data_IF_059652010031
#
_entry.id   IF_059652010031
#
_cell.length_a   1.000
_cell.length_b   1.000
_cell.length_c   1.000
_cell.angle_alpha   90.00
_cell.angle_beta   90.00
_cell.angle_gamma   90.00
#
_symmetry.space_group_name_H-M   'P 1'
#
loop_
_entity.id
_entity.type
_entity.pdbx_description
1 polymer ?
#
# COMPACT_ATOMS: atom_id res chain seq x y z
N UNK A 1 24.57 -47.29 22.65
CA UNK A 1 23.71 -47.03 21.20
C UNK A 1 23.68 -45.36 20.99
N UNK A 2 24.85 -44.93 20.24
CA UNK A 2 25.79 -45.48 19.02
C UNK A 2 24.66 -45.80 18.08
N UNK A 3 25.22 -45.21 16.89
CA UNK A 3 26.26 -44.65 16.12
C UNK A 3 26.62 -42.93 15.59
N UNK A 4 27.64 -42.23 16.03
CA UNK A 4 27.65 -40.90 15.37
C UNK A 4 28.23 -41.51 13.74
N UNK A 5 28.80 -40.59 12.99
CA UNK A 5 29.52 -40.17 12.14
C UNK A 5 29.67 -38.89 12.05
N UNK A 6 31.70 -38.83 11.78
CA UNK A 6 31.72 -37.56 11.79
C UNK A 6 32.84 -37.97 10.38
N UNK A 7 33.10 -36.74 9.68
CA UNK A 7 34.06 -36.64 8.69
C UNK A 7 34.67 -35.53 8.38
N UNK A 8 35.44 -34.86 8.72
CA UNK A 8 36.04 -33.36 8.21
C UNK A 8 37.54 -33.98 7.51
N UNK A 9 38.61 -33.23 6.96
CA UNK A 9 38.41 -32.31 5.59
C UNK A 9 39.38 -32.85 5.23
N UNK A 10 39.99 -32.60 3.76
CA UNK A 10 41.16 -32.51 2.92
C UNK A 10 42.24 -31.30 2.73
N UNK A 11 42.69 -30.81 3.14
CA UNK A 11 43.31 -29.49 2.93
C UNK A 11 44.77 -29.54 1.97
N UNK A 12 44.65 -28.40 1.28
CA UNK A 12 46.48 -28.08 0.91
C UNK A 12 46.96 -28.26 -0.01
N UNK A 13 47.63 -28.25 -1.14
CA UNK A 13 48.24 -29.10 -2.16
C UNK A 13 49.12 -27.74 -2.50
N UNK A 14 49.69 -26.64 -2.25
CA UNK A 14 50.24 -25.20 -2.63
C UNK A 14 51.47 -24.93 -3.31
N UNK A 15 51.57 -24.21 -3.99
CA UNK A 15 52.42 -23.47 -4.59
C UNK A 15 52.76 -24.44 -6.53
N UNK A 16 53.03 -23.44 -7.40
CA UNK A 16 54.52 -22.04 -7.13
C UNK A 16 53.75 -21.44 -8.36
N UNK A 17 53.87 -20.23 -8.48
CA UNK A 17 54.39 -19.31 -9.93
C UNK A 17 55.72 -19.32 -10.12
N UNK A 18 56.31 -18.62 -11.47
CA UNK A 18 56.83 -18.06 -11.57
C UNK A 18 56.78 -17.59 -13.03
N UNK A 19 57.97 -16.34 -13.76
CA UNK A 19 57.07 -15.94 -14.98
C UNK A 19 58.63 -15.56 -16.53
N UNK A 20 58.38 -14.92 -17.29
CA UNK A 20 59.10 -13.98 -18.53
C UNK A 20 59.92 -14.90 -19.32
N UNK A 21 60.23 -14.66 -20.75
CA UNK A 21 61.64 -14.32 -21.29
C UNK A 21 60.64 -13.98 -23.09
N UNK A 22 61.86 -13.14 -23.12
CA UNK A 22 61.74 -11.80 -23.94
C UNK A 22 62.61 -12.66 -25.96
N UNK A 23 62.11 -12.61 -26.84
CA UNK A 23 61.75 -11.40 -27.60
C UNK A 23 60.42 -11.71 -28.77
N UNK A 24 60.37 -11.77 -30.10
CA UNK A 24 61.06 -11.11 -31.21
C UNK A 24 60.36 -10.05 -32.55
N UNK A 25 60.54 -9.28 -33.10
CA UNK A 25 60.69 -8.33 -33.70
C UNK A 25 59.91 -8.79 -35.20
N UNK A 26 58.72 -8.10 -35.44
CA UNK A 26 58.29 -8.10 -36.63
C UNK A 26 57.94 -6.79 -37.37
N UNK A 27 58.19 -6.26 -38.63
CA UNK A 27 57.55 -4.58 -38.77
C UNK A 27 57.08 -4.06 -40.20
N UNK A 28 56.32 -2.96 -40.13
CA UNK A 28 55.07 -2.53 -41.38
C UNK A 28 54.20 -1.81 -41.26
N UNK A 29 54.13 -0.90 -41.92
CA UNK A 29 52.97 -0.08 -41.67
C UNK A 29 52.94 1.25 -40.49
N UNK A 30 52.98 2.19 -40.34
CA UNK A 30 52.04 3.44 -41.45
C UNK A 30 50.63 3.16 -41.22
N UNK A 31 49.30 4.45 -40.54
CA UNK A 31 49.58 5.64 -41.38
C UNK A 31 49.12 6.57 -39.98
N UNK A 32 49.80 7.54 -39.98
CA UNK A 32 49.23 9.13 -39.20
C UNK A 32 48.24 9.31 -38.23
N UNK A 33 47.76 10.24 -37.63
CA UNK A 33 48.95 11.19 -36.55
C UNK A 33 47.78 12.05 -35.57
N UNK A 34 48.39 11.83 -34.64
CA UNK A 34 47.86 13.22 -33.68
C UNK A 34 46.36 13.72 -33.02
N UNK A 35 46.31 13.52 -32.00
CA UNK A 35 46.44 14.59 -30.50
C UNK A 35 46.62 15.90 -30.83
N UNK A 36 45.60 16.57 -30.04
CA UNK A 36 45.65 17.12 -28.99
C UNK A 36 43.59 17.88 -28.49
N UNK A 37 43.84 18.48 -27.01
CA UNK A 37 43.46 18.84 -26.36
C UNK A 37 43.62 20.62 -26.93
N UNK A 38 42.20 21.21 -26.64
CA UNK A 38 42.04 22.30 -24.96
C UNK A 38 40.98 23.01 -25.23
N UNK A 39 40.36 23.45 -24.00
CA UNK A 39 39.47 24.41 -23.89
C UNK A 39 39.15 25.81 -24.53
N UNK A 40 38.67 26.62 -25.11
CA UNK A 40 38.28 28.07 -24.38
C UNK A 40 36.68 27.96 -24.60
N UNK A 41 35.87 29.21 -23.68
CA UNK A 41 34.93 29.78 -23.18
C UNK A 41 34.55 31.24 -24.29
N UNK A 42 34.08 31.72 -24.35
CA UNK A 42 33.34 33.15 -25.17
C UNK A 42 32.20 33.53 -24.39
N UNK A 43 31.84 34.44 -24.47
CA UNK A 43 30.85 35.08 -24.07
C UNK A 43 30.41 36.75 -24.80
N UNK A 44 29.75 36.54 -25.71
CA UNK A 44 29.18 38.08 -25.62
C UNK A 44 27.61 38.20 -25.99
N UNK A 45 27.41 39.69 -25.42
CA UNK A 45 26.07 39.94 -25.99
C UNK A 45 25.73 40.46 -26.66
N UNK A 46 24.59 41.04 -27.06
CA UNK A 46 23.48 41.65 -27.89
C UNK A 46 23.40 41.81 -29.22
N UNK A 47 22.17 41.33 -29.59
CA UNK A 47 21.74 41.18 -31.26
C UNK A 47 20.14 40.69 -31.24
N UNK A 48 19.52 41.90 -31.29
CA UNK A 48 17.79 41.72 -31.16
C UNK A 48 17.21 41.57 -32.57
N UNK A 49 16.94 40.53 -32.73
CA UNK A 49 16.02 39.90 -33.79
C UNK A 49 14.60 39.64 -33.82
N UNK A 50 13.35 40.01 -34.47
CA UNK A 50 12.14 39.69 -34.35
C UNK A 50 11.81 39.10 -35.50
N UNK A 51 11.71 37.77 -34.91
CA UNK A 51 11.44 36.50 -35.16
C UNK A 51 9.58 36.14 -35.12
N UNK A 52 8.82 36.48 -35.81
CA UNK A 52 7.70 35.90 -35.51
C UNK A 52 7.29 34.24 -36.16
N UNK A 53 6.39 33.56 -35.07
CA UNK A 53 6.35 32.19 -35.43
C UNK A 53 6.83 31.02 -35.32
N UNK A 54 6.46 29.85 -34.27
CA UNK A 54 6.78 28.69 -33.41
C UNK A 54 6.25 29.01 -32.33
N UNK A 55 5.79 28.58 -31.98
CA UNK A 55 5.04 27.91 -30.72
C UNK A 55 5.26 26.37 -30.27
N UNK A 56 6.48 26.50 -30.14
CA UNK A 56 7.03 24.57 -30.17
C UNK A 56 7.49 24.63 -28.66
N UNK A 57 5.73 24.23 -28.04
CA UNK A 57 5.91 24.52 -26.54
C UNK A 57 6.95 22.62 -26.11
N UNK A 58 8.13 23.33 -25.38
CA UNK A 58 9.10 22.21 -25.08
C UNK A 58 9.02 22.92 -23.25
N UNK A 59 8.21 22.05 -22.75
CA UNK A 59 7.51 22.74 -21.54
C UNK A 59 8.42 22.46 -20.26
N UNK A 60 9.34 22.88 -19.97
CA UNK A 60 10.26 23.01 -19.06
C UNK A 60 9.68 22.24 -17.85
N UNK A 61 9.64 21.04 -17.27
CA UNK A 61 9.34 20.75 -15.69
C UNK A 61 9.78 21.64 -14.52
N UNK A 62 9.45 22.76 -14.27
CA UNK A 62 9.56 23.50 -13.58
C UNK A 62 8.41 24.25 -12.84
N UNK A 63 7.63 23.26 -13.11
CA UNK A 63 5.97 23.92 -12.07
C UNK A 63 6.72 24.23 -10.65
N UNK A 64 5.85 25.37 -10.07
CA UNK A 64 6.37 26.13 -8.87
C UNK A 64 5.09 25.41 -8.20
N UNK A 65 5.49 25.62 -6.79
CA UNK A 65 5.36 24.59 -5.60
C UNK A 65 3.76 25.80 -5.11
N UNK A 66 2.80 24.85 -5.09
CA UNK A 66 1.26 26.02 -4.84
C UNK A 66 1.32 25.95 -3.55
N UNK A 67 0.58 27.51 -3.21
CA UNK A 67 0.21 27.59 -1.58
C UNK A 67 -0.08 26.78 -0.96
N UNK A 68 -1.23 25.69 -1.47
CA UNK A 68 -0.97 24.57 -0.85
C UNK A 68 0.55 23.71 -0.08
N UNK A 69 1.28 23.20 -1.48
CA UNK A 69 1.91 22.33 -0.96
C UNK A 69 3.18 23.51 0.04
N UNK A 70 3.25 24.67 0.19
CA UNK A 70 4.26 25.31 0.52
C UNK A 70 3.65 25.71 2.13
N UNK A 71 2.46 25.59 2.81
CA UNK A 71 1.48 25.00 3.64
C UNK A 71 2.00 24.07 4.69
N UNK A 72 1.59 22.77 3.57
CA UNK A 72 1.44 21.20 4.05
C UNK A 72 2.92 20.69 3.91
N UNK A 73 4.05 20.86 3.41
CA UNK A 73 5.27 20.30 3.21
C UNK A 73 6.14 21.21 4.29
N UNK A 74 6.91 20.83 5.18
CA UNK A 74 7.79 20.96 5.94
C UNK A 74 9.16 21.98 4.54
N UNK A 75 9.30 23.01 5.03
CA UNK A 75 10.69 23.65 3.63
C UNK A 75 11.57 22.68 3.54
N UNK A 76 12.37 22.24 4.45
CA UNK A 76 13.47 20.92 4.34
C UNK A 76 12.93 19.73 2.89
N UNK A 77 11.51 19.26 3.04
CA UNK A 77 11.34 18.23 2.60
C UNK A 77 10.94 18.73 1.30
N UNK A 78 10.20 19.87 0.83
CA UNK A 78 9.59 20.03 -0.11
C UNK A 78 11.32 20.88 -1.05
N UNK A 79 12.28 21.04 -0.05
CA UNK A 79 13.81 21.37 -1.39
C UNK A 79 14.00 19.76 -1.45
N UNK A 80 14.09 18.83 -0.42
CA UNK A 80 14.25 17.50 -0.87
C UNK A 80 13.49 17.02 -2.18
N UNK A 81 12.45 16.64 -2.51
CA UNK A 81 11.49 16.24 -3.06
C UNK A 81 12.04 16.90 -4.73
N UNK A 82 12.29 18.11 -4.36
CA UNK A 82 12.31 18.78 -5.87
C UNK A 82 14.33 18.16 -6.12
N UNK A 83 14.98 18.17 -5.48
CA UNK A 83 16.59 17.75 -5.56
C UNK A 83 16.03 16.02 -5.78
N UNK A 84 15.61 14.88 -5.67
CA UNK A 84 15.60 14.39 -5.79
C UNK A 84 15.46 13.76 -7.29
N UNK A 85 13.70 14.95 -7.24
CA UNK A 85 13.46 14.89 -9.07
C UNK A 85 13.71 15.37 -10.27
N UNK A 86 14.74 16.58 -9.57
CA UNK A 86 15.59 16.96 -10.45
C UNK A 86 16.98 15.66 -10.85
N UNK A 87 17.43 15.18 -9.58
CA UNK A 87 18.48 13.89 -10.05
C UNK A 87 18.08 12.77 -10.65
N UNK A 88 16.70 12.60 -10.55
CA UNK A 88 16.09 11.39 -11.75
C UNK A 88 14.87 12.02 -12.72
N UNK A 89 15.17 13.28 -13.07
CA UNK A 89 13.99 13.86 -14.14
C UNK A 89 12.97 13.64 -14.32
N UNK A 90 12.20 13.34 -13.15
CA UNK A 90 11.03 13.03 -12.56
C UNK A 90 9.92 14.56 -12.20
N UNK A 91 8.75 14.16 -11.98
CA UNK A 91 7.96 15.37 -11.25
C UNK A 91 7.91 15.63 -10.04
N UNK A 92 8.46 16.28 -9.17
CA UNK A 92 8.68 16.72 -7.58
C UNK A 92 7.47 16.15 -7.19
N UNK A 93 6.04 16.81 -8.05
CA UNK A 93 4.74 16.46 -7.04
C UNK A 93 4.75 14.92 -6.76
N UNK A 94 4.86 14.45 -7.75
CA UNK A 94 4.85 12.81 -7.69
C UNK A 94 5.54 12.63 -6.37
N UNK A 95 6.71 13.16 -5.60
CA UNK A 95 7.45 12.31 -4.91
C UNK A 95 6.80 12.99 -3.59
N UNK A 96 6.57 14.17 -4.19
CA UNK A 96 5.96 14.83 -2.70
C UNK A 96 4.45 13.98 -2.66
N UNK A 97 3.69 13.11 -3.21
CA UNK A 97 2.46 13.00 -2.97
C UNK A 97 2.71 11.65 -2.73
N UNK A 98 3.87 10.53 -2.77
CA UNK A 98 3.80 9.59 -2.28
C UNK A 98 4.47 10.07 -0.56
N UNK A 99 4.94 10.89 -0.59
CA UNK A 99 5.17 11.32 1.07
C UNK A 99 4.51 11.90 1.63
N UNK A 100 3.53 12.82 1.31
CA UNK A 100 2.41 12.83 1.54
C UNK A 100 0.95 11.29 2.15
N UNK A 101 0.90 10.67 1.12
CA UNK A 101 0.09 9.13 1.48
C UNK A 101 0.90 8.15 2.23
N UNK A 102 1.84 8.20 2.76
CA UNK A 102 2.73 7.57 3.36
C UNK A 102 3.49 7.90 4.84
N UNK A 103 3.53 9.22 5.34
CA UNK A 103 4.07 9.57 6.63
C UNK A 103 3.33 11.32 6.67
N UNK A 104 2.83 11.71 5.87
CA UNK A 104 2.30 13.22 5.71
C UNK A 104 3.22 14.08 5.86
N UNK A 105 4.52 13.85 5.07
CA UNK A 105 5.34 14.46 5.07
C UNK A 105 6.69 14.18 6.34
N UNK A 106 6.48 12.94 6.56
CA UNK A 106 7.20 12.93 8.07
C UNK A 106 6.58 13.52 8.86
N UNK A 107 5.52 13.71 9.51
CA UNK A 107 4.50 14.42 10.13
C UNK A 107 3.83 13.70 10.68
N UNK A 108 3.89 12.12 10.21
CA UNK A 108 2.50 11.30 11.12
C UNK A 108 3.69 10.57 12.54
N UNK A 109 2.43 10.78 13.29
CA UNK A 109 3.20 10.46 14.80
C UNK A 109 3.30 8.88 14.77
N UNK A 110 3.20 7.72 13.99
CA UNK A 110 3.63 6.14 13.65
C UNK A 110 5.08 6.22 14.14
N UNK A 111 5.67 5.52 15.05
CA UNK A 111 7.26 5.35 14.95
C UNK A 111 7.90 4.87 13.72
N UNK A 112 7.00 3.93 12.94
CA UNK A 112 7.90 3.71 11.70
C UNK A 112 8.08 4.96 10.71
N UNK A 113 7.05 5.91 10.75
CA UNK A 113 7.49 7.40 9.88
C UNK A 113 8.68 7.96 10.26
N UNK A 114 9.25 7.65 11.16
CA UNK A 114 10.16 8.83 11.97
C UNK A 114 11.64 7.94 12.72
N UNK A 115 11.09 6.85 13.60
CA UNK A 115 12.10 6.29 14.74
C UNK A 115 13.00 4.81 13.69
N UNK A 116 14.31 5.78 13.84
CA UNK A 116 15.14 4.55 13.35
C UNK A 116 14.99 3.01 14.06
N UNK A 117 15.00 1.69 13.33
CA UNK A 117 15.17 0.38 14.14
C UNK A 117 12.78 0.05 13.88
N UNK A 118 11.96 1.48 13.69
CA UNK A 118 10.96 1.02 13.70
C UNK A 118 10.15 0.62 12.54
N UNK A 119 9.19 -0.16 12.28
CA UNK A 119 8.62 -0.59 11.65
C UNK A 119 7.25 -0.87 11.65
N UNK A 120 6.32 -0.77 10.46
CA UNK A 120 4.80 -0.51 10.23
C UNK A 120 4.83 -2.72 9.92
N UNK A 121 3.55 -2.70 10.15
CA UNK A 121 2.98 -4.47 10.22
C UNK A 121 3.76 -5.14 8.87
N UNK A 122 4.02 -4.39 7.82
CA UNK A 122 4.48 -5.01 6.87
C UNK A 122 5.48 -5.16 6.86
N UNK A 123 6.82 -4.23 7.64
CA UNK A 123 7.86 -4.20 7.62
C UNK A 123 8.37 -3.29 6.77
N UNK A 124 7.98 -1.92 6.53
CA UNK A 124 7.97 -0.65 5.85
C UNK A 124 8.11 0.46 6.57
N UNK A 125 8.82 1.22 6.57
CA UNK A 125 9.30 2.47 7.62
C UNK A 125 10.27 3.50 6.95
N UNK A 126 10.60 4.33 7.71
CA UNK A 126 11.20 5.91 7.34
C UNK A 126 9.39 6.67 6.47
N UNK A 127 10.38 7.63 5.95
CA UNK A 127 8.98 8.88 5.29
C UNK A 127 8.36 8.60 4.90
N UNK A 128 8.85 7.74 3.81
CA UNK A 128 8.34 6.98 2.37
C UNK A 128 8.10 5.62 2.44
N UNK A 129 7.61 4.91 4.09
CA UNK A 129 7.75 3.80 3.99
C UNK A 129 8.46 2.29 3.15
N UNK A 130 9.52 2.66 2.55
CA UNK A 130 10.30 1.45 2.40
C UNK A 130 10.41 0.29 2.96
N UNK A 131 10.09 -1.07 2.40
CA UNK A 131 10.12 -2.12 3.00
C UNK A 131 11.69 -2.56 2.60
N UNK A 132 12.59 -3.38 3.43
CA UNK A 132 13.79 -3.88 3.54
C UNK A 132 14.43 -4.01 2.05
N UNK A 133 13.77 -5.10 1.11
CA UNK A 133 13.77 -5.66 0.75
C UNK A 133 13.84 -5.10 -1.03
N UNK A 134 13.15 -4.00 -0.89
CA UNK A 134 13.10 -2.47 -1.74
C UNK A 134 14.13 -1.69 -1.46
N UNK A 135 14.65 -1.70 -0.16
CA UNK A 135 15.82 -0.57 0.49
C UNK A 135 17.14 -1.59 0.15
N UNK A 136 17.11 -2.32 0.19
CA UNK A 136 18.24 -3.33 -0.57
C UNK A 136 18.63 -3.08 -2.04
N UNK A 137 17.98 -2.96 -2.53
CA UNK A 137 17.80 -2.49 -4.23
C UNK A 137 18.30 -1.12 -5.07
N UNK A 138 16.88 -0.59 -4.02
CA UNK A 138 16.81 1.38 -4.50
C UNK A 138 17.47 2.38 -3.32
N UNK A 139 17.65 2.12 -2.44
CA UNK A 139 18.22 2.58 -1.14
C UNK A 139 19.17 3.22 -1.60
N UNK A 140 19.30 5.21 -1.59
CA UNK A 140 20.49 5.62 -2.51
C UNK A 140 20.78 6.67 -1.61
N UNK A 141 22.14 6.96 -1.07
CA UNK A 141 23.27 8.36 -0.02
C UNK A 141 22.56 9.30 -0.92
N UNK A 142 21.48 10.21 -0.40
CA UNK A 142 20.57 11.02 -0.67
C UNK A 142 21.28 12.55 -0.30
N UNK A 143 22.26 12.79 1.10
CA UNK A 143 22.52 13.94 1.24
C UNK A 143 24.06 13.99 1.17
N UNK A 144 24.80 12.50 1.26
CA UNK A 144 26.42 12.36 0.79
C UNK A 144 26.96 11.93 2.05
N UNK A 145 26.68 11.89 3.00
CA UNK A 145 27.11 11.14 4.25
C UNK A 145 28.20 10.05 4.41
N UNK A 146 27.67 9.24 3.44
CA UNK A 146 28.19 7.58 3.19
C UNK A 146 27.28 6.57 3.81
N UNK A 147 26.76 6.96 4.13
CA UNK A 147 25.57 5.74 4.90
C UNK A 147 24.09 5.53 3.93
N UNK A 148 23.53 4.56 4.21
CA UNK A 148 21.95 4.64 3.42
C UNK A 148 20.94 4.72 4.23
N UNK A 149 20.13 5.49 4.88
CA UNK A 149 19.72 5.20 6.25
C UNK A 149 18.05 5.65 5.06
N UNK A 150 17.02 4.60 5.53
CA UNK A 150 15.58 4.30 5.38
C UNK A 150 15.28 5.76 5.85
N UNK A 151 15.29 6.00 7.09
CA UNK A 151 14.79 6.56 7.80
C UNK A 151 15.16 8.57 7.86
N UNK A 152 16.13 8.69 7.36
CA UNK A 152 16.75 9.45 7.09
C UNK A 152 15.63 10.40 5.60
N UNK A 153 15.22 11.53 6.07
CA UNK A 153 14.33 11.74 4.69
C UNK A 153 15.07 11.69 3.32
N UNK A 154 16.66 12.27 3.78
CA UNK A 154 17.20 13.01 2.45
C UNK A 154 17.86 11.73 1.54
N UNK A 155 17.59 10.29 2.14
CA UNK A 155 18.08 9.30 1.50
C UNK A 155 16.30 8.51 1.01
N UNK A 156 15.74 8.61 1.64
CA UNK A 156 14.21 8.07 1.61
C UNK A 156 13.78 8.73 0.39
N UNK A 157 14.03 9.88 0.07
CA UNK A 157 12.93 10.85 -0.69
C UNK A 157 14.00 10.56 -2.03
N UNK A 158 14.91 10.42 -1.82
CA UNK A 158 16.02 9.95 -2.70
C UNK A 158 16.04 8.51 -3.44
N UNK A 159 15.87 7.80 -2.81
CA UNK A 159 15.34 6.31 -3.36
C UNK A 159 13.71 6.24 -3.46
N UNK A 160 13.34 6.90 -3.30
CA UNK A 160 11.79 6.78 -3.45
C UNK A 160 11.51 7.52 -4.93
N UNK A 161 12.11 8.42 -5.83
CA UNK A 161 12.77 9.29 -7.10
C UNK A 161 13.86 8.08 -7.98
N UNK A 162 14.07 7.36 -7.10
CA UNK A 162 15.56 6.11 -7.88
C UNK A 162 14.18 5.16 -8.59
N UNK A 163 13.34 4.94 -7.34
CA UNK A 163 12.84 3.59 -8.09
C UNK A 163 11.68 3.75 -8.29
N UNK A 164 10.98 5.16 -8.26
CA UNK A 164 10.03 5.31 -9.76
C UNK A 164 11.11 5.76 -11.06
N UNK A 165 12.03 6.20 -11.32
CA UNK A 165 13.01 6.10 -12.44
C UNK A 165 13.13 4.84 -12.76
N UNK A 166 13.32 4.02 -12.01
CA UNK A 166 13.80 2.35 -12.38
C UNK A 166 12.29 1.78 -12.45
N UNK A 167 11.10 1.77 -11.97
CA UNK A 167 9.83 1.67 -12.03
C UNK A 167 9.55 2.10 -13.64
N UNK A 168 9.80 2.61 -14.89
CA UNK A 168 9.13 3.27 -15.42
C UNK A 168 9.07 4.94 -15.57
N UNK A 169 8.80 5.96 -14.40
CA UNK A 169 8.94 6.96 -14.83
C UNK A 169 10.12 8.13 -15.01
N UNK A 170 10.08 8.83 -16.29
CA UNK A 170 8.56 9.70 -16.15
C UNK A 170 7.81 9.51 -17.42
N UNK A 171 8.01 8.07 -18.08
CA UNK A 171 7.52 7.32 -19.00
C UNK A 171 5.72 6.47 -18.75
N UNK A 172 6.39 6.25 -17.77
CA UNK A 172 4.53 5.81 -17.20
C UNK A 172 4.98 5.82 -15.44
N UNK A 173 4.23 7.19 -15.16
CA UNK A 173 3.95 7.26 -13.74
C UNK A 173 2.73 6.40 -13.07
N UNK A 174 1.89 5.66 -13.59
CA UNK A 174 0.97 5.05 -13.22
C UNK A 174 1.26 3.73 -12.91
N UNK A 175 2.29 3.01 -13.85
CA UNK A 175 2.80 1.49 -13.83
C UNK A 175 4.21 2.00 -12.45
N UNK A 176 4.91 3.44 -12.89
CA UNK A 176 5.85 3.18 -11.84
C UNK A 176 5.05 3.37 -10.36
N UNK A 177 3.67 4.12 -10.07
CA UNK A 177 3.23 4.13 -8.68
C UNK A 177 2.79 2.58 -8.17
N UNK A 178 2.08 1.75 -9.38
CA UNK A 178 1.98 0.66 -9.13
C UNK A 178 3.45 -0.18 -8.82
N UNK A 179 4.30 0.04 -9.10
CA UNK A 179 5.47 -0.91 -8.81
C UNK A 179 5.89 -0.72 -7.44
N UNK A 180 5.81 1.27 -7.03
CA UNK A 180 5.79 1.57 -5.59
C UNK A 180 4.73 0.56 -4.26
N UNK A 181 3.09 0.63 -5.03
CA UNK A 181 2.73 0.00 -4.52
C UNK A 181 1.40 -0.36 -5.08
N UNK A 182 1.31 -1.77 -4.64
CA UNK A 182 0.28 -2.78 -5.78
C UNK A 182 -1.01 -2.31 -5.95
N UNK A 183 -1.26 -0.48 -5.89
CA UNK A 183 -2.79 -0.54 -5.23
C UNK A 183 -3.54 0.17 -6.25
N UNK A 184 -4.79 0.51 -7.13
CA UNK A 184 -5.01 2.02 -7.85
C UNK A 184 -5.40 3.02 -7.55
N UNK A 185 -6.14 2.96 -6.12
CA UNK A 185 -6.18 3.95 -4.89
C UNK A 185 -5.08 4.43 -4.64
N UNK A 186 -4.04 4.48 -4.38
CA UNK A 186 -2.61 4.76 -4.28
C UNK A 186 -2.18 5.68 -5.24
N UNK A 187 -1.59 4.93 -6.25
CA UNK A 187 -1.51 5.70 -7.53
C UNK A 187 -2.68 7.10 -7.87
N UNK A 188 -3.71 6.91 -7.74
CA UNK A 188 -5.03 8.04 -7.84
C UNK A 188 -4.87 8.95 -6.91
N UNK A 189 -4.18 8.86 -5.70
CA UNK A 189 -4.43 9.61 -4.43
C UNK A 189 -2.83 10.28 -4.74
N UNK A 190 -1.83 9.60 -5.06
CA UNK A 190 -0.49 10.28 -5.00
C UNK A 190 -0.81 11.25 -6.38
N UNK A 191 -1.03 10.98 -7.53
CA UNK A 191 -1.53 11.53 -8.62
C UNK A 191 -2.46 13.11 -7.98
N UNK A 192 -3.28 12.65 -7.25
CA UNK A 192 -4.33 13.81 -6.51
C UNK A 192 -3.54 14.89 -5.46
N UNK A 193 -3.12 14.60 -5.00
CA UNK A 193 -1.91 14.92 -4.09
C UNK A 193 -1.21 15.95 -5.18
N UNK A 194 -0.51 15.12 -6.22
CA UNK A 194 0.76 16.27 -6.85
C UNK A 194 -0.15 16.96 -7.78
N UNK A 195 -1.21 16.64 -7.67
CA UNK A 195 -2.06 17.79 -9.40
C UNK A 195 -2.27 19.24 -8.17
N UNK A 196 -3.09 18.83 -6.93
CA UNK A 196 -3.12 20.03 -5.60
C UNK A 196 -1.73 20.59 -5.65
N UNK A 197 -0.28 19.89 -5.01
CA UNK A 197 1.20 20.61 -4.62
C UNK A 197 1.38 21.51 -6.13
N UNK A 198 0.90 20.90 -7.72
CA UNK A 198 0.96 21.99 -8.39
C UNK A 198 0.17 22.95 -9.16
N UNK A 199 -0.59 23.18 -8.22
CA UNK A 199 -1.83 24.29 -8.17
C UNK A 199 -2.65 23.96 -8.86
N UNK A 200 -2.83 22.78 -9.31
CA UNK A 200 -3.99 22.54 -10.02
C UNK A 200 -5.05 22.61 -9.16
N UNK A 201 -6.15 22.99 -9.20
CA UNK A 201 -7.42 23.17 -8.69
C UNK A 201 -8.26 22.10 -9.37
N UNK A 202 -9.48 21.32 -8.95
CA UNK A 202 -10.25 20.13 -9.08
C UNK A 202 -11.15 21.01 -9.50
N UNK A 203 -10.75 21.66 -10.79
CA UNK A 203 -11.98 22.43 -11.91
C UNK A 203 -12.61 21.77 -13.47
N UNK A 204 -12.34 20.52 -13.35
CA UNK A 204 -12.39 19.48 -14.51
C UNK A 204 -13.35 18.40 -14.26
N UNK A 205 -14.01 18.14 -13.34
CA UNK A 205 -15.28 16.98 -13.09
C UNK A 205 -16.25 17.90 -12.92
N UNK A 206 -17.18 17.71 -13.63
CA UNK A 206 -18.58 18.38 -12.73
C UNK A 206 -19.69 18.05 -14.00
N UNK A 207 -19.95 17.16 -14.62
CA UNK A 207 -20.82 16.02 -14.65
C UNK A 207 -20.60 14.74 -14.75
N UNK A 208 -21.17 13.95 -14.33
CA UNK A 208 -22.42 13.61 -13.40
C UNK A 208 -22.19 12.63 -12.24
N UNK A 209 -23.11 12.91 -11.39
CA UNK A 209 -23.44 11.79 -10.43
C UNK A 209 -22.19 11.74 -9.28
N UNK A 210 -22.06 12.60 -8.17
CA UNK A 210 -20.87 12.52 -7.43
C UNK A 210 -21.35 11.32 -6.66
N UNK A 211 -19.49 10.41 -6.42
CA UNK A 211 -19.37 9.50 -5.50
C UNK A 211 -17.76 10.00 -5.00
N UNK A 212 -17.84 9.77 -3.71
CA UNK A 212 -16.80 10.49 -2.48
C UNK A 212 -15.71 9.44 -2.19
N UNK A 213 -14.92 8.68 -2.62
CA UNK A 213 -14.50 7.86 -2.47
C UNK A 213 -13.19 8.48 -1.37
N UNK A 214 -13.40 8.28 -0.12
CA UNK A 214 -12.02 7.78 0.73
C UNK A 214 -11.50 6.53 0.50
N UNK A 215 -10.68 6.64 1.50
CA UNK A 215 -10.23 4.94 1.32
C UNK A 215 -9.58 4.52 2.82
N UNK A 216 -9.80 3.43 3.04
CA UNK A 216 -8.98 2.47 4.13
C UNK A 216 -8.63 1.00 3.51
N UNK A 217 -7.49 1.03 4.06
CA UNK A 217 -7.13 -0.34 3.71
C UNK A 217 -7.52 -1.86 3.90
N UNK A 218 -8.13 -1.50 2.48
CA UNK A 218 -8.75 -2.95 1.50
C UNK A 218 -7.18 -3.56 0.89
N UNK A 219 -6.67 -4.88 0.82
CA UNK A 219 -5.96 -5.56 0.53
C UNK A 219 -6.19 -5.64 -0.68
N UNK A 220 -5.78 -4.82 -2.12
CA UNK A 220 -6.13 -5.41 -3.46
C UNK A 220 -7.82 -4.27 -3.80
N UNK A 221 -7.88 -4.06 -4.67
CA UNK A 221 -9.42 -3.28 -5.30
C UNK A 221 -10.56 -4.62 -4.64
N UNK A 222 -11.52 -4.07 -4.30
CA UNK A 222 -12.92 -4.35 -4.55
C UNK A 222 -13.47 -4.19 -5.78
N UNK A 223 -14.15 -5.48 -5.82
CA UNK A 223 -14.85 -5.73 -7.33
C UNK A 223 -16.53 -5.39 -6.66
N UNK A 224 -16.81 -4.63 -5.65
CA UNK A 224 -17.82 -4.12 -4.75
C UNK A 224 -17.72 -2.29 -5.16
N UNK A 225 -19.07 -1.19 -5.25
CA UNK A 225 -18.76 0.24 -5.33
C UNK A 225 -18.48 0.39 -3.46
N UNK A 226 -17.16 1.16 -3.51
CA UNK A 226 -17.23 1.74 -2.02
C UNK A 226 -17.70 3.37 -1.75
N UNK A 227 -18.52 3.02 -1.15
CA UNK A 227 -19.70 3.57 -0.87
C UNK A 227 -19.72 4.63 0.65
N UNK A 228 -19.83 5.84 1.12
CA UNK A 228 -19.60 6.20 2.44
C UNK A 228 -20.89 7.19 2.89
N UNK A 229 -20.64 6.92 4.19
CA UNK A 229 -21.73 7.79 4.96
C UNK A 229 -21.06 8.87 6.01
N UNK A 230 -21.82 10.28 6.68
CA UNK A 230 -21.45 10.79 7.63
C UNK A 230 -21.64 9.96 8.84
N UNK A 231 -20.80 10.06 9.83
CA UNK A 231 -20.66 9.70 11.19
C UNK A 231 -20.25 8.03 11.42
N UNK A 232 -20.84 7.72 12.60
CA UNK A 232 -19.93 6.75 13.07
C UNK A 232 -20.74 5.10 12.97
N UNK A 233 -21.69 4.90 12.50
CA UNK A 233 -22.40 3.69 12.21
C UNK A 233 -22.35 3.79 10.65
N UNK A 234 -22.23 2.35 10.25
CA UNK A 234 -22.80 1.40 9.25
C UNK A 234 -24.17 1.45 8.72
N UNK A 235 -24.39 1.13 7.39
CA UNK A 235 -25.80 1.39 7.22
C UNK A 235 -26.33 1.13 5.98
N UNK A 236 -27.30 -0.08 5.24
CA UNK A 236 -27.35 -0.24 4.17
C UNK A 236 -27.72 1.06 3.59
N UNK A 237 -26.67 0.29 1.97
CA UNK A 237 -27.91 1.18 0.90
C UNK A 237 -29.29 1.06 0.66
N UNK A 238 -29.74 2.02 0.18
CA UNK A 238 -31.09 1.94 -0.27
C UNK A 238 -30.89 1.08 -1.63
N UNK A 239 -32.12 0.37 -1.78
CA UNK A 239 -32.06 -1.00 -2.54
C UNK A 239 -32.44 -2.44 -2.09
N UNK A 240 -31.77 -3.47 -2.81
CA UNK A 240 -31.82 -4.64 -2.47
C UNK A 240 -31.29 -4.78 -0.83
N UNK A 241 -29.55 -4.30 -0.54
CA UNK A 241 -29.65 -4.12 1.06
C UNK A 241 -28.30 -4.93 0.62
N UNK A 242 -27.38 -5.61 -0.82
CA UNK A 242 -26.00 -5.91 -0.64
C UNK A 242 -25.32 -4.96 -0.44
N UNK A 243 -25.26 -4.15 -0.30
CA UNK A 243 -24.29 -2.86 0.03
C UNK A 243 -24.37 -2.38 1.11
N UNK A 244 -23.32 -2.33 2.25
CA UNK A 244 -22.96 -1.61 3.69
C UNK A 244 -22.10 0.15 2.70
N UNK A 245 -22.78 0.89 3.51
CA UNK A 245 -22.35 2.16 3.47
C UNK A 245 -21.31 2.34 4.53
N UNK A 246 -20.09 2.46 4.27
CA UNK A 246 -18.90 3.15 5.50
C UNK A 246 -18.74 4.29 6.27
N UNK A 247 -19.14 4.12 7.46
CA UNK A 247 -19.36 5.18 8.53
C UNK A 247 -17.21 5.85 8.16
N UNK A 248 -17.22 7.51 7.76
CA UNK A 248 -16.06 8.34 7.59
C UNK A 248 -15.73 8.48 8.93
N UNK A 249 -16.30 8.18 9.70
CA UNK A 249 -15.55 8.28 11.61
C UNK A 249 -15.09 6.99 11.99
N UNK A 250 -15.20 5.83 11.39
CA UNK A 250 -14.56 4.43 11.69
C UNK A 250 -12.98 4.75 11.49
N UNK A 251 -12.14 3.70 11.99
CA UNK A 251 -10.78 3.85 11.84
C UNK A 251 -10.83 2.97 10.18
N UNK A 252 -9.64 3.35 9.55
CA UNK A 252 -9.61 3.04 8.01
C UNK A 252 -9.66 1.47 8.16
N UNK A 253 -9.01 0.64 9.18
CA UNK A 253 -8.87 -0.96 9.33
C UNK A 253 -10.59 -1.43 9.38
N UNK A 254 -11.56 -0.61 10.04
CA UNK A 254 -12.74 -0.77 9.97
C UNK A 254 -13.91 -0.38 8.87
N UNK A 255 -13.37 -0.27 8.08
CA UNK A 255 -13.55 0.32 6.76
C UNK A 255 -13.79 -0.95 5.85
N UNK A 256 -11.96 -0.79 5.62
CA UNK A 256 -12.00 -2.29 5.10
C UNK A 256 -12.46 -3.35 5.32
N UNK A 257 -12.70 -3.37 6.88
CA UNK A 257 -13.87 -4.92 7.24
C UNK A 257 -14.94 -4.76 6.33
N UNK A 258 -15.56 -3.37 6.17
CA UNK A 258 -16.80 -3.06 5.57
C UNK A 258 -16.41 -3.63 4.11
N UNK A 259 -15.52 -2.66 3.82
CA UNK A 259 -15.54 -3.20 2.09
C UNK A 259 -15.56 -4.69 2.01
N UNK A 260 -14.63 -5.57 2.48
CA UNK A 260 -14.35 -6.36 2.76
C UNK A 260 -15.75 -7.77 2.76
N UNK A 261 -16.85 -6.88 3.49
CA UNK A 261 -17.60 -7.76 3.73
C UNK A 261 -18.66 -7.38 2.72
N UNK A 262 -18.82 -6.07 2.03
CA UNK A 262 -19.85 -5.85 0.65
C UNK A 262 -18.72 -7.18 -0.52
N UNK A 263 -17.67 -7.31 -0.48
CA UNK A 263 -17.37 -7.87 -1.27
C UNK A 263 -17.81 -9.43 -1.81
N UNK A 264 -18.21 -10.39 -0.58
CA UNK A 264 -19.09 -11.60 -0.19
C UNK A 264 -20.38 -11.42 -0.35
N UNK A 265 -20.74 -10.21 -0.34
CA UNK A 265 -22.58 -10.41 -0.65
C UNK A 265 -23.03 -11.05 -1.49
N UNK A 266 -22.46 -11.02 -3.09
CA UNK A 266 -23.32 -12.29 -4.29
C UNK A 266 -23.06 -13.90 -3.46
N UNK A 267 -22.38 -14.15 -2.84
CA UNK A 267 -21.63 -15.96 -2.53
C UNK A 267 -23.12 -16.50 -2.35
N UNK A 268 -22.42 -17.63 -2.13
CA UNK A 268 -24.01 -18.62 -1.25
C UNK A 268 -23.12 -19.03 -0.92
N UNK A 269 -24.10 -19.52 0.33
CA UNK A 269 -23.24 -20.12 1.86
C UNK A 269 -22.50 -22.23 1.54
N UNK A 270 -21.10 -21.99 2.21
CA UNK A 270 -20.85 -23.41 1.87
C UNK A 270 -19.26 -23.22 1.74
N UNK A 271 -18.50 -24.27 2.34
CA UNK A 271 -17.32 -24.78 2.95
C UNK A 271 -16.16 -23.83 2.19
N UNK A 272 -15.87 -23.69 0.72
CA UNK A 272 -14.90 -23.53 -0.14
C UNK A 272 -13.93 -22.30 0.34
N UNK A 273 -14.23 -21.42 1.07
CA UNK A 273 -13.67 -20.48 1.96
C UNK A 273 -12.44 -21.23 2.72
N UNK A 274 -12.46 -22.07 3.28
CA UNK A 274 -11.77 -23.22 4.07
C UNK A 274 -10.64 -24.10 3.44
N UNK A 275 -8.98 -24.04 3.90
CA UNK A 275 -8.63 -23.01 4.43
C UNK A 275 -8.35 -21.31 4.16
N UNK A 276 -8.31 -21.49 2.50
CA UNK A 276 -7.92 -20.13 2.07
C UNK A 276 -9.30 -19.61 1.36
N UNK A 277 -9.84 -18.49 2.14
CA UNK A 277 -10.34 -17.41 1.56
C UNK A 277 -10.31 -16.64 0.55
N UNK A 278 -9.24 -16.49 -0.04
CA UNK A 278 -8.65 -16.03 -1.27
C UNK A 278 -9.52 -16.40 -2.67
N UNK A 279 -10.26 -15.65 -2.74
CA UNK A 279 -11.23 -16.32 -4.32
C UNK A 279 -12.26 -17.02 -4.02
N UNK A 280 -12.68 -17.28 -2.69
CA UNK A 280 -13.82 -18.33 -2.59
C UNK A 280 -14.98 -18.37 -3.68
N UNK A 281 -15.64 -19.72 -4.22
CA UNK A 281 -16.78 -18.99 -4.53
C UNK A 281 -18.12 -19.64 -3.79
N UNK A 282 -17.84 -19.69 -2.42
CA UNK A 282 -18.63 -19.81 -1.37
C UNK A 282 -17.97 -19.73 0.04
N UNK A 283 -18.83 -19.63 0.58
CA UNK A 283 -18.35 -19.44 1.92
C UNK A 283 -19.60 -19.25 3.32
N UNK A 284 -18.73 -20.12 4.09
CA UNK A 284 -19.23 -20.64 5.34
C UNK A 284 -18.93 -19.35 6.54
N UNK A 285 -19.51 -19.67 7.65
CA UNK A 285 -19.43 -18.62 9.07
C UNK A 285 -18.34 -18.29 8.83
N UNK A 286 -17.37 -19.47 9.54
CA UNK A 286 -15.92 -18.52 10.01
C UNK A 286 -15.11 -18.71 8.48
N UNK A 287 -15.55 -18.94 7.29
CA UNK A 287 -14.50 -18.75 6.25
C UNK A 287 -14.89 -16.82 5.88
N UNK A 288 -16.73 -16.72 6.06
CA UNK A 288 -16.81 -14.98 6.06
C UNK A 288 -15.77 -14.37 7.14
N UNK A 289 -15.88 -14.67 8.43
CA UNK A 289 -15.08 -13.70 9.11
C UNK A 289 -13.52 -14.21 9.10
N UNK A 290 -13.19 -15.14 8.84
CA UNK A 290 -11.68 -15.11 8.13
C UNK A 290 -11.47 -14.37 7.32
N UNK A 291 -12.38 -14.17 6.15
CA UNK A 291 -12.21 -13.02 5.10
C UNK A 291 -12.18 -12.26 5.08
N UNK A 292 -13.24 -11.15 6.19
CA UNK A 292 -13.22 -9.87 6.36
C UNK A 292 -11.63 -9.47 7.36
N UNK A 293 -11.16 -9.99 8.18
CA UNK A 293 -10.08 -10.25 9.42
C UNK A 293 -8.84 -10.47 8.31
N UNK A 294 -8.80 -10.88 7.63
CA UNK A 294 -7.67 -10.95 6.51
C UNK A 294 -7.53 -9.53 5.79
N UNK A 295 -8.68 -9.45 5.00
CA UNK A 295 -8.66 -8.57 3.96
C UNK A 295 -8.61 -7.33 4.14
N UNK A 296 -8.93 -6.38 5.36
CA UNK A 296 -8.88 -5.50 6.16
C UNK A 296 -7.33 -5.86 6.90
N UNK A 297 -6.57 -6.31 6.82
CA UNK A 297 -5.01 -6.78 7.62
C UNK A 297 -4.84 -7.11 8.73
N UNK A 298 -6.03 -7.31 9.40
CA UNK A 298 -6.80 -7.68 11.02
C UNK A 298 -5.87 -8.48 11.53
N UNK A 299 -5.74 -9.68 10.65
CA UNK A 299 -5.77 -11.24 10.60
C UNK A 299 -4.38 -11.67 9.57
N UNK A 300 -3.19 -12.38 10.04
CA UNK A 300 -2.23 -12.76 8.81
C UNK A 300 -2.88 -13.84 8.21
N UNK A 301 -2.91 -13.62 6.87
CA UNK A 301 -3.35 -14.66 5.99
C UNK A 301 -2.37 -15.94 6.24
N UNK A 302 -1.39 -16.06 6.66
CA UNK A 302 -0.57 -16.89 6.70
C UNK A 302 -0.74 -17.80 8.19
N UNK A 303 -1.96 -17.09 9.26
CA UNK A 303 -2.03 -17.37 10.79
C UNK A 303 -3.48 -18.29 9.96
N UNK A 304 -4.28 -18.05 9.17
CA UNK A 304 -5.58 -18.46 8.77
C UNK A 304 -5.53 -19.39 7.47
N UNK A 305 -4.49 -19.85 7.13
CA UNK A 305 -3.71 -20.88 6.39
C UNK A 305 -3.15 -22.15 7.37
N UNK A 306 -2.81 -21.80 8.52
CA UNK A 306 -1.97 -23.04 9.11
C UNK A 306 -2.74 -23.38 10.54
N UNK A 307 -3.83 -22.18 10.85
CA UNK A 307 -4.94 -22.69 11.76
C UNK A 307 -6.32 -23.81 11.42
N UNK A 308 -6.89 -22.87 10.02
CA UNK A 308 -8.03 -23.51 9.86
C UNK A 308 -8.92 -23.04 10.41
N UNK A 309 -9.51 -22.33 10.91
CA UNK A 309 -10.48 -21.77 12.35
C UNK A 309 -11.69 -21.89 12.20
N UNK A 310 -12.31 -22.73 12.29
CA UNK A 310 -13.71 -23.10 12.49
C UNK A 310 -14.61 -22.17 13.17
N UNK A 311 -15.41 -21.97 13.50
CA UNK A 311 -16.64 -21.07 14.25
C UNK A 311 -16.38 -21.07 15.51
N UNK A 312 -16.38 -22.67 16.21
CA UNK A 312 -16.32 -22.68 17.68
C UNK A 312 -14.68 -22.31 18.28
N UNK A 313 -13.59 -21.83 17.12
CA UNK A 313 -12.52 -22.13 17.38
C UNK A 313 -12.53 -20.15 17.98
N UNK A 314 -13.57 -19.18 17.15
CA UNK A 314 -13.31 -17.86 17.14
C UNK A 314 -13.60 -17.58 18.88
N UNK A 315 -14.75 -18.81 19.95
CA UNK A 315 -15.03 -18.50 20.97
C UNK A 315 -13.69 -17.63 22.25
N UNK A 316 -12.47 -18.36 21.42
CA UNK A 316 -11.38 -17.94 22.16
C UNK A 316 -10.02 -16.99 21.22
N UNK A 317 -10.88 -16.40 20.08
CA UNK A 317 -9.90 -15.36 19.45
C UNK A 317 -10.10 -13.82 20.13
N UNK A 318 -9.11 -13.47 19.77
CA UNK A 318 -9.13 -11.66 19.96
C UNK A 318 -9.41 -11.26 21.59
N UNK A 319 -9.70 -10.22 21.95
CA UNK A 319 -9.88 -9.99 23.26
C UNK A 319 -11.41 -10.46 23.67
N UNK A 320 -11.32 -10.24 25.44
CA UNK A 320 -13.15 -10.52 25.37
C UNK A 320 -13.84 -9.28 25.70
N UNK A 321 -15.58 -9.84 25.22
CA UNK A 321 -16.08 -8.27 25.67
C UNK A 321 -16.37 -7.66 23.92
N UNK A 322 -17.68 -6.68 23.40
CA UNK A 322 -17.77 -6.01 22.47
C UNK A 322 -16.28 -5.02 22.91
N UNK A 323 -15.87 -5.29 21.29
CA UNK A 323 -14.95 -4.11 20.59
C UNK A 323 -15.80 -2.44 20.51
N UNK A 324 -15.40 -1.51 20.14
CA UNK A 324 -15.62 -0.49 19.64
C UNK A 324 -16.24 -0.52 18.45
N UNK A 325 -15.42 -0.64 17.64
CA UNK A 325 -16.08 -0.95 16.24
C UNK A 325 -16.48 -2.45 15.53
N UNK A 326 -15.69 -3.14 15.70
CA UNK A 326 -16.03 -4.48 15.69
C UNK A 326 -15.95 -5.79 16.65
N UNK A 327 -17.29 -6.09 16.65
CA UNK A 327 -17.31 -7.20 17.94
C UNK A 327 -17.80 -8.74 16.53
N UNK A 328 -17.02 -9.45 17.20
CA UNK A 328 -17.42 -10.74 16.88
C UNK A 328 -18.39 -11.53 17.81
N UNK A 329 -19.57 -12.38 17.14
CA UNK A 329 -20.22 -12.81 18.17
C UNK A 329 -20.16 -14.79 17.76
N UNK A 330 -19.40 -15.51 18.48
CA UNK A 330 -18.88 -16.81 18.30
C UNK A 330 -20.09 -17.73 19.29
N UNK A 331 -20.16 -18.63 18.77
CA UNK A 331 -20.45 -20.08 19.81
C UNK A 331 -20.30 -21.56 19.13
N UNK A 332 -20.21 -22.02 20.14
CA UNK A 332 -19.63 -23.28 19.78
C UNK A 332 -21.20 -24.63 20.40
N UNK A 333 -22.16 -23.59 21.20
CA UNK A 333 -23.13 -24.69 21.77
C UNK A 333 -24.29 -23.63 21.80
N UNK A 334 -25.85 -23.86 21.87
CA UNK A 334 -26.06 -25.30 20.88
C UNK A 334 -25.88 -25.79 19.41
N UNK A 335 -25.08 -24.65 18.49
CA UNK A 335 -24.57 -24.97 17.27
C UNK A 335 -23.32 -23.96 17.43
N UNK A 336 -22.51 -24.58 16.67
CA UNK A 336 -21.43 -23.67 16.19
C UNK A 336 -21.80 -22.67 15.37
N UNK A 337 -21.39 -21.41 15.77
CA UNK A 337 -21.33 -20.67 14.61
C UNK A 337 -20.74 -19.14 14.72
N UNK A 338 -20.53 -18.22 14.01
CA UNK A 338 -19.42 -17.17 14.04
C UNK A 338 -20.54 -16.27 13.50
N UNK A 339 -20.46 -15.09 13.66
CA UNK A 339 -20.83 -13.58 13.30
C UNK A 339 -19.91 -12.44 13.22
N UNK A 340 -20.14 -11.12 13.11
CA UNK A 340 -19.58 -9.91 13.23
C UNK A 340 -20.21 -8.33 12.87
N UNK A 341 -20.48 -7.87 13.77
CA UNK A 341 -20.79 -7.04 13.71
C UNK A 341 -19.96 -5.55 13.55
N UNK A 342 -19.83 -4.76 12.50
CA UNK A 342 -19.11 -3.61 11.81
C UNK A 342 -19.42 -2.45 12.12
N UNK A 343 -19.16 -1.50 12.91
CA UNK A 343 -19.85 -0.43 13.02
C UNK A 343 -21.41 -0.25 13.21
N UNK A 344 -21.75 -1.59 13.91
CA UNK A 344 -23.41 -1.51 14.36
C UNK A 344 -24.00 -2.19 13.22
N UNK A 345 -23.59 -2.63 11.88
CA UNK A 345 -24.19 -3.22 10.68
C UNK A 345 -23.75 -4.97 10.95
N UNK A 346 -24.44 -6.25 11.17
CA UNK A 346 -24.32 -7.37 11.38
C UNK A 346 -23.72 -7.82 10.10
N UNK A 347 -22.75 -8.50 9.46
CA UNK A 347 -22.46 -9.05 8.86
C UNK A 347 -22.75 -10.90 9.05
N UNK A 348 -23.44 -11.51 8.40
CA UNK A 348 -23.60 -12.94 9.29
C UNK A 348 -24.56 -13.72 7.71
N UNK A 349 -24.22 -15.57 7.77
CA UNK A 349 -24.89 -16.25 6.62
C UNK A 349 -26.00 -16.97 7.38
N UNK A 350 -26.83 -16.60 8.50
CA UNK A 350 -27.75 -17.58 9.26
C UNK A 350 -28.97 -17.11 8.30
N UNK A 351 -29.35 -18.02 7.49
CA UNK A 351 -30.59 -18.16 6.46
C UNK A 351 -31.92 -17.53 7.64
N UNK A 352 -32.35 -17.58 8.53
CA UNK A 352 -33.48 -17.67 9.65
C UNK A 352 -33.35 -17.10 10.88
N UNK A 353 -31.83 -15.83 11.33
CA UNK A 353 -31.48 -15.56 12.30
C UNK A 353 -31.58 -13.93 12.23
N UNK A 354 -32.96 -13.99 13.15
CA UNK A 354 -33.65 -12.10 13.57
C UNK A 354 -33.32 -11.03 12.65
N UNK A 355 -32.78 -11.34 10.81
CA UNK A 355 -33.09 -10.52 10.19
C UNK A 355 -34.77 -9.65 9.86
N UNK A 356 -34.35 -8.77 9.54
CA UNK A 356 -35.83 -8.14 9.78
C UNK A 356 -35.54 -6.48 8.45
N UNK A 357 -34.54 -6.93 7.73
CA UNK A 357 -34.19 -6.11 6.69
C UNK A 357 -34.56 -6.94 5.11
N UNK A 358 -33.81 -6.58 4.30
CA UNK A 358 -34.53 -7.16 2.69
C UNK A 358 -33.43 -8.75 2.91
N UNK A 359 -32.45 -8.98 2.71
CA UNK A 359 -31.54 -10.18 2.73
C UNK A 359 -32.46 -11.15 3.74
N UNK A 360 -32.97 -11.02 4.44
CA UNK A 360 -33.78 -11.96 5.51
C UNK A 360 -34.12 -13.64 5.07
N UNK A 361 -34.26 -13.70 3.60
CA UNK A 361 -34.08 -15.26 3.49
C UNK A 361 -33.52 -15.57 2.68
N UNK A 362 -32.24 -14.68 2.75
CA UNK A 362 -30.90 -14.89 1.93
C UNK A 362 -29.62 -16.15 2.88
N UNK A 363 -29.35 -16.98 2.11
CA UNK A 363 -28.24 -17.84 2.11
C UNK A 363 -27.02 -17.07 1.91
N UNK A 364 -25.96 -17.27 2.42
CA UNK A 364 -24.86 -16.95 2.53
C UNK A 364 -23.98 -15.76 3.08
N UNK A 365 -22.94 -14.88 2.94
CA UNK A 365 -22.52 -13.93 3.73
C UNK A 365 -23.83 -12.46 3.29
N UNK A 366 -24.14 -11.92 4.31
CA UNK A 366 -25.12 -11.48 3.62
C UNK A 366 -24.83 -9.92 5.30
N UNK A 367 -25.30 -8.88 4.90
CA UNK A 367 -25.58 -7.90 5.72
C UNK A 367 -26.71 -7.74 6.14
N UNK A 368 -27.28 -7.70 7.85
CA UNK A 368 -28.75 -7.94 7.91
C UNK A 368 -28.98 -6.91 8.77
N UNK A 369 -30.28 -6.35 9.21
CA UNK A 369 -30.84 -5.32 9.63
C UNK A 369 -31.23 -6.30 10.97
N UNK A 370 -30.56 -6.08 12.46
CA UNK A 370 -31.11 -6.32 13.29
C UNK A 370 -31.81 -5.28 14.59
N UNK A 371 -32.69 -5.90 15.06
CA UNK A 371 -33.50 -5.38 16.24
C UNK A 371 -32.75 -6.00 17.71
N UNK A 372 -32.61 -7.04 17.65
CA UNK A 372 -31.78 -7.13 18.78
C UNK A 372 -30.59 -8.57 18.39
N UNK A 373 -29.65 -9.02 19.26
CA UNK A 373 -28.73 -10.53 18.95
C UNK A 373 -29.48 -11.42 18.61
N UNK A 374 -29.42 -12.40 18.13
CA UNK A 374 -29.80 -13.36 18.03
C UNK A 374 -30.13 -14.54 19.27
N UNK A 375 -31.19 -15.04 20.18
CA UNK A 375 -31.09 -15.86 21.66
C UNK A 375 -30.94 -17.24 21.52
N UNK A 376 -30.96 -18.07 20.26
CA UNK A 376 -30.61 -19.50 20.14
C UNK A 376 -29.09 -19.81 20.53
N UNK A 377 -27.96 -19.34 20.74
CA UNK A 377 -26.92 -19.70 21.06
C UNK A 377 -26.18 -18.74 22.27
N UNK A 378 -25.42 -19.40 23.20
CA UNK A 378 -24.33 -18.73 23.85
C UNK A 378 -22.93 -18.13 23.65
N UNK A 379 -23.41 -16.85 22.99
CA UNK A 379 -22.45 -15.76 22.52
C UNK A 379 -21.43 -15.89 23.26
N UNK A 380 -20.03 -15.99 22.97
CA UNK A 380 -18.53 -16.09 23.24
C UNK A 380 -18.43 -13.95 22.37
N UNK A 381 -18.78 -12.93 23.07
CA UNK A 381 -18.25 -11.99 22.83
C UNK A 381 -16.95 -11.48 22.76
N UNK A 382 -15.84 -11.47 21.19
CA UNK A 382 -15.26 -11.01 21.46
C UNK A 382 -14.81 -9.87 19.94
N UNK A 383 -13.49 -8.92 20.34
CA UNK A 383 -13.35 -8.52 18.95
C UNK A 383 -11.27 -8.17 19.03
N UNK A 384 -11.19 -8.33 17.85
CA UNK A 384 -10.05 -7.61 17.38
C UNK A 384 -8.78 -6.38 18.67
N UNK A 385 -7.99 -7.10 18.96
CA UNK A 385 -7.29 -5.94 19.78
C UNK A 385 -7.14 -4.79 19.65
N UNK A 386 -7.99 -3.67 20.14
CA UNK A 386 -7.50 -2.14 19.68
C UNK A 386 -8.81 -1.77 18.81
N UNK A 387 -10.04 -2.52 18.49
CA UNK A 387 -10.68 -1.62 17.42
C UNK A 387 -12.12 -1.84 18.52
#
# INVERSE_FOLDING_TARGET
>A
MSSQWIAEPAEDGRRRADPATTLIVGAGGAIALALVLLSTVIAVLGGSTLQLGGQGSAGGVASSASPLAAREIPPATLNLYKRAAQRYGIDWAIVAGIGKVECDHGRDPDPSCSREGAVNYAGAGGPMQFIATTWARYGVDGDGDGHSDRWNPADAITSAAAYLRASGAPGDYRGALLAYNAAGWYVSDVERWAARYRGRSDTAAAVTSGEVSGEGAVAGPSPTPIRFLAGARAALSAGDGHLALIPMAAPLTVQATIVAGNELQSLPYGPAGHPDPRGALEEDCSSTVSYVLYRAGIRPIGEVLRQNPLAQDYVHWGAPGPGRWITIYAADSPSAHVFVVLAGLRLDTSHNGTDVGPNRLEDGPRWRILDHIPTWAHWSIRHPPGL
#
